data_IF_204500741915
#
_entry.id   IF_204500741915
#
_cell.length_a   1.000
_cell.length_b   1.000
_cell.length_c   1.000
_cell.angle_alpha   90.00
_cell.angle_beta   90.00
_cell.angle_gamma   90.00
#
_symmetry.space_group_name_H-M   'P 1'
#
loop_
_entity.id
_entity.type
_entity.pdbx_description
1 polymer ?
#
# COMPACT_ATOMS: atom_id res chain seq x y z
N UNK A 1 0.73 -42.04 3.49
CA UNK A 1 1.58 -41.69 4.47
C UNK A 1 2.39 -40.13 3.84
N UNK A 2 2.03 -39.35 4.72
CA UNK A 2 2.25 -37.17 5.01
C UNK A 2 3.79 -37.67 4.91
N UNK A 3 4.43 -36.80 4.60
CA UNK A 3 4.14 -34.93 4.85
C UNK A 3 4.12 -34.18 3.67
N UNK A 4 3.48 -32.89 4.32
CA UNK A 4 3.28 -31.79 5.59
C UNK A 4 4.29 -31.08 5.03
N UNK A 5 3.69 -30.07 4.32
CA UNK A 5 4.14 -28.53 3.67
C UNK A 5 3.14 -27.71 4.17
N UNK A 6 3.22 -26.57 4.96
CA UNK A 6 4.58 -26.20 6.12
C UNK A 6 3.96 -25.33 7.44
N UNK A 7 4.43 -24.57 8.29
CA UNK A 7 4.47 -22.99 8.02
C UNK A 7 5.81 -22.81 7.72
N UNK A 8 6.17 -21.94 7.15
CA UNK A 8 7.25 -21.21 7.36
C UNK A 8 7.62 -19.74 8.06
N UNK A 9 6.70 -19.70 9.20
CA UNK A 9 6.84 -18.53 9.66
C UNK A 9 7.44 -18.12 11.54
N UNK A 10 8.25 -19.66 11.90
CA UNK A 10 8.58 -19.83 13.17
C UNK A 10 10.21 -20.47 13.26
N UNK A 11 10.63 -19.76 11.82
CA UNK A 11 12.43 -20.64 12.02
C UNK A 11 13.12 -19.08 12.26
N UNK A 12 12.85 -17.99 12.19
CA UNK A 12 13.80 -16.98 11.99
C UNK A 12 13.65 -16.31 13.39
N UNK A 13 12.93 -16.44 14.11
CA UNK A 13 13.07 -15.69 15.50
C UNK A 13 13.93 -16.75 16.90
N UNK A 14 14.86 -17.74 16.01
CA UNK A 14 15.47 -18.37 17.35
C UNK A 14 17.25 -18.46 16.61
N UNK A 15 17.43 -17.60 15.66
CA UNK A 15 18.84 -18.04 15.05
C UNK A 15 19.96 -16.49 15.53
N UNK A 16 18.47 -15.37 15.77
CA UNK A 16 19.56 -13.96 16.25
C UNK A 16 20.46 -14.28 17.21
N UNK A 17 20.45 -15.17 18.29
CA UNK A 17 20.75 -15.03 19.96
C UNK A 17 22.33 -16.03 20.12
N UNK A 18 23.07 -16.33 18.96
CA UNK A 18 24.08 -17.47 19.42
C UNK A 18 25.32 -17.38 18.84
N UNK A 19 25.21 -15.85 18.43
CA UNK A 19 27.21 -15.86 17.52
C UNK A 19 27.59 -14.20 18.37
N UNK A 20 26.76 -14.29 19.84
CA UNK A 20 27.90 -13.71 20.78
C UNK A 20 28.16 -14.54 21.75
N UNK A 21 29.49 -15.15 21.53
CA UNK A 21 30.18 -15.55 23.16
C UNK A 21 31.25 -16.36 22.27
N UNK A 22 32.71 -16.11 22.97
CA UNK A 22 33.65 -16.40 22.62
C UNK A 22 34.96 -16.39 20.96
N UNK A 23 35.33 -15.15 21.00
CA UNK A 23 37.04 -15.77 21.25
C UNK A 23 37.69 -14.62 21.81
N UNK A 24 38.54 -15.17 22.86
CA UNK A 24 39.05 -13.97 23.61
C UNK A 24 40.93 -13.99 22.97
N UNK A 25 41.38 -13.20 23.37
CA UNK A 25 42.79 -12.63 23.50
C UNK A 25 43.76 -12.66 22.65
N UNK A 26 44.30 -11.30 22.12
CA UNK A 26 45.72 -11.67 22.00
C UNK A 26 46.18 -9.96 22.10
N UNK A 27 47.44 -10.07 22.99
CA UNK A 27 47.82 -8.47 23.07
C UNK A 27 49.10 -7.97 22.31
N UNK A 28 49.29 -7.02 22.41
CA UNK A 28 50.82 -6.24 21.53
C UNK A 28 50.52 -5.72 20.27
N UNK A 29 50.75 -4.89 19.73
CA UNK A 29 51.56 -3.58 20.38
C UNK A 29 50.78 -2.05 20.06
N UNK A 30 51.41 -1.06 20.62
CA UNK A 30 51.68 0.21 20.42
C UNK A 30 51.72 0.71 19.40
N UNK A 31 51.51 1.42 18.51
CA UNK A 31 52.04 2.08 17.37
C UNK A 31 51.43 3.25 17.19
N UNK A 32 52.28 4.36 17.47
CA UNK A 32 52.05 6.19 17.46
C UNK A 32 51.27 6.54 15.87
N UNK A 33 50.02 6.88 16.12
CA UNK A 33 49.22 7.91 14.44
C UNK A 33 49.50 9.16 14.88
N UNK A 34 50.24 9.70 13.63
CA UNK A 34 50.53 11.58 13.56
C UNK A 34 49.27 11.79 13.84
N UNK A 35 49.29 13.13 14.27
CA UNK A 35 48.53 14.26 14.24
C UNK A 35 47.39 14.39 13.25
N UNK A 36 46.31 14.70 13.16
CA UNK A 36 45.55 15.88 12.10
C UNK A 36 45.05 15.46 11.04
N UNK A 37 43.89 14.93 10.85
CA UNK A 37 43.10 14.87 9.50
C UNK A 37 41.77 15.46 9.86
N UNK A 38 41.69 16.69 8.69
CA UNK A 38 40.72 17.70 9.00
C UNK A 38 39.70 17.35 9.03
N UNK A 39 38.97 18.00 10.31
CA UNK A 39 37.14 17.34 10.18
C UNK A 39 36.86 18.14 8.43
N UNK A 40 37.03 19.12 7.69
CA UNK A 40 37.00 19.33 6.22
C UNK A 40 36.43 18.15 5.46
N UNK A 41 37.56 17.49 5.13
CA UNK A 41 38.42 16.13 4.67
C UNK A 41 37.00 14.91 4.70
N UNK A 42 36.63 14.73 6.00
CA UNK A 42 35.20 13.62 6.39
C UNK A 42 34.05 14.13 5.96
N UNK A 43 33.71 15.50 5.71
CA UNK A 43 32.60 15.42 5.41
C UNK A 43 32.78 15.93 3.93
N UNK A 44 33.72 16.20 3.56
CA UNK A 44 33.91 16.01 1.59
C UNK A 44 33.69 14.48 1.04
N UNK A 45 33.86 13.45 1.94
CA UNK A 45 34.09 12.14 1.53
C UNK A 45 32.50 11.93 2.01
N UNK A 46 31.82 12.33 3.00
CA UNK A 46 30.47 11.73 2.81
C UNK A 46 29.93 12.50 2.25
N UNK A 47 29.66 13.49 1.52
CA UNK A 47 28.89 14.36 0.76
C UNK A 47 29.49 13.36 -0.65
N UNK A 48 29.92 13.14 -0.94
CA UNK A 48 30.27 12.21 -2.42
C UNK A 48 29.47 10.51 -2.19
N UNK A 49 28.93 9.96 -0.96
CA UNK A 49 28.97 9.03 -0.69
C UNK A 49 27.54 9.07 -0.27
N UNK A 50 26.66 9.89 -0.52
CA UNK A 50 24.83 9.78 -0.98
C UNK A 50 24.60 8.85 -2.07
N UNK A 51 23.74 7.71 -1.77
CA UNK A 51 23.79 6.79 -2.82
C UNK A 51 22.32 8.04 -3.46
N UNK A 52 23.08 8.34 -5.24
CA UNK A 52 22.13 8.89 -5.76
C UNK A 52 20.88 8.08 -5.71
N UNK A 53 19.61 8.46 -4.88
CA UNK A 53 18.28 7.73 -4.39
C UNK A 53 17.71 7.36 -5.78
N UNK A 54 17.60 6.35 -6.55
CA UNK A 54 17.12 5.82 -7.66
C UNK A 54 15.67 6.76 -8.04
N UNK A 55 15.73 8.00 -8.42
CA UNK A 55 14.45 8.42 -9.25
C UNK A 55 13.82 7.49 -9.66
N UNK A 56 12.40 6.82 -9.30
CA UNK A 56 11.67 5.76 -9.55
C UNK A 56 11.48 6.33 -10.87
N UNK A 57 11.77 5.50 -11.95
CA UNK A 57 11.50 5.87 -13.43
C UNK A 57 10.06 5.81 -13.35
N UNK A 58 9.22 6.46 -13.29
CA UNK A 58 7.83 6.14 -14.35
C UNK A 58 8.16 5.69 -15.66
N UNK A 59 7.62 4.68 -15.73
CA UNK A 59 7.93 3.42 -16.59
C UNK A 59 7.01 4.20 -18.02
N UNK A 60 7.28 4.11 -19.15
CA UNK A 60 6.42 4.68 -20.45
C UNK A 60 5.34 3.81 -20.16
N UNK A 61 5.67 2.11 -20.26
CA UNK A 61 5.09 0.91 -20.32
C UNK A 61 5.14 0.02 -19.38
N UNK A 62 4.59 -0.47 -18.57
CA UNK A 62 4.55 -1.92 -18.14
C UNK A 62 3.97 -3.09 -18.89
N UNK A 63 4.71 -4.20 -18.73
CA UNK A 63 4.27 -5.25 -19.95
C UNK A 63 3.57 -6.27 -18.79
N UNK A 64 2.47 -6.93 -19.49
CA UNK A 64 1.51 -7.15 -18.62
C UNK A 64 1.11 -8.48 -19.35
N UNK A 65 1.46 -9.44 -18.11
CA UNK A 65 0.91 -11.05 -18.10
C UNK A 65 0.07 -11.73 -17.65
N UNK A 66 -0.76 -11.71 -18.41
CA UNK A 66 -2.11 -12.19 -18.24
C UNK A 66 -2.04 -14.33 -18.16
N UNK A 67 -2.96 -14.72 -17.25
CA UNK A 67 -2.90 -16.03 -17.71
C UNK A 67 -4.72 -16.51 -17.08
N UNK A 68 -5.15 -17.01 -17.97
CA UNK A 68 -6.66 -17.46 -17.98
C UNK A 68 -6.58 -18.94 -17.49
N UNK A 69 -7.25 -19.42 -16.10
CA UNK A 69 -7.55 -20.59 -15.51
C UNK A 69 -8.80 -20.81 -15.22
N UNK A 70 -9.19 -22.41 -15.98
CA UNK A 70 -10.82 -22.71 -15.61
C UNK A 70 -10.51 -23.39 -14.18
N UNK A 71 -11.69 -23.37 -13.16
CA UNK A 71 -11.71 -24.25 -12.37
C UNK A 71 -12.42 -25.22 -13.18
N UNK A 72 -11.78 -27.11 -12.62
CA UNK A 72 -12.77 -27.54 -13.42
C UNK A 72 -12.71 -28.89 -12.34
N UNK A 73 -13.67 -29.45 -11.47
CA UNK A 73 -13.86 -29.90 -10.35
C UNK A 73 -12.90 -29.18 -9.74
N UNK A 74 -11.63 -30.07 -8.94
CA UNK A 74 -10.61 -29.30 -7.49
C UNK A 74 -9.76 -29.03 -8.46
N UNK A 75 -9.68 -28.91 -10.00
CA UNK A 75 -8.49 -28.65 -10.27
C UNK A 75 -8.35 -27.33 -10.87
N UNK A 76 -7.51 -26.35 -11.11
CA UNK A 76 -7.31 -25.16 -11.98
C UNK A 76 -6.30 -25.93 -12.67
N UNK A 77 -6.63 -25.19 -14.06
CA UNK A 77 -6.22 -25.75 -15.09
C UNK A 77 -5.95 -24.16 -16.06
N UNK A 78 -4.91 -24.20 -17.04
CA UNK A 78 -4.83 -22.66 -18.11
C UNK A 78 -6.19 -23.41 -18.79
N UNK A 79 -6.60 -21.98 -19.98
CA UNK A 79 -7.19 -22.58 -20.83
C UNK A 79 -6.49 -21.49 -21.94
N UNK A 80 -6.30 -22.88 -22.84
CA UNK A 80 -5.73 -22.58 -24.21
C UNK A 80 -6.79 -21.43 -25.28
N UNK A 81 -6.22 -21.08 -25.98
CA UNK A 81 -7.46 -20.56 -26.95
C UNK A 81 -8.30 -19.61 -26.70
N UNK A 82 -8.13 -19.16 -25.13
CA UNK A 82 -9.40 -18.02 -24.46
C UNK A 82 -9.31 -17.29 -25.73
N UNK A 83 -10.66 -16.94 -25.73
CA UNK A 83 -10.83 -15.71 -26.53
C UNK A 83 -11.65 -14.51 -25.41
N UNK A 84 -11.07 -13.28 -25.50
CA UNK A 84 -11.23 -12.23 -24.70
C UNK A 84 -11.16 -11.25 -25.35
N UNK A 85 -12.01 -10.02 -24.74
CA UNK A 85 -11.73 -8.92 -25.04
C UNK A 85 -11.15 -7.78 -24.11
N UNK A 86 -10.15 -7.00 -24.41
CA UNK A 86 -9.07 -6.33 -23.34
C UNK A 86 -9.72 -4.79 -23.69
N UNK A 87 -9.70 -3.97 -22.81
CA UNK A 87 -10.78 -2.50 -22.84
C UNK A 87 -9.70 -1.32 -23.91
N UNK A 88 -8.49 -2.11 -24.09
CA UNK A 88 -7.13 -1.04 -24.70
C UNK A 88 -6.60 -1.70 -25.72
N UNK A 89 -6.70 -3.37 -25.94
CA UNK A 89 -6.44 -4.18 -27.09
C UNK A 89 -7.66 -4.27 -28.17
N UNK A 90 -8.17 -4.86 -27.66
CA UNK A 90 -9.49 -5.15 -28.47
C UNK A 90 -9.44 -6.67 -28.11
N UNK A 91 -10.15 -7.59 -28.84
CA UNK A 91 -10.26 -8.84 -28.95
C UNK A 91 -9.36 -10.00 -29.37
N UNK A 92 -8.82 -11.03 -28.22
CA UNK A 92 -7.45 -11.52 -28.20
C UNK A 92 -7.88 -12.90 -28.35
N UNK A 93 -6.64 -13.45 -28.39
CA UNK A 93 -6.35 -14.69 -27.92
C UNK A 93 -5.20 -15.28 -27.48
N UNK A 94 -5.60 -16.39 -26.06
CA UNK A 94 -4.68 -16.50 -25.21
C UNK A 94 -3.58 -18.50 -25.99
N UNK A 95 -2.28 -17.96 -25.63
CA UNK A 95 -1.76 -18.81 -26.39
C UNK A 95 -2.10 -20.42 -25.69
N UNK A 96 -1.05 -21.24 -25.62
CA UNK A 96 -1.33 -22.87 -26.08
C UNK A 96 -1.11 -23.06 -23.76
N UNK A 97 -0.99 -22.19 -23.35
CA UNK A 97 -0.89 -22.18 -21.71
C UNK A 97 -1.09 -21.59 -21.26
N UNK A 98 -2.63 -20.62 -22.04
CA UNK A 98 -3.85 -19.83 -21.38
C UNK A 98 -2.74 -18.44 -21.48
N UNK A 99 -1.83 -18.05 -21.85
CA UNK A 99 -0.98 -16.63 -21.75
C UNK A 99 -1.19 -15.79 -22.60
N UNK A 100 -1.37 -14.64 -22.78
CA UNK A 100 -1.36 -13.60 -23.35
C UNK A 100 -0.44 -11.97 -22.49
N UNK A 101 0.59 -11.92 -23.42
CA UNK A 101 1.55 -11.11 -23.19
C UNK A 101 1.96 -9.71 -23.98
N UNK A 102 1.28 -8.67 -23.17
CA UNK A 102 1.27 -7.04 -24.29
C UNK A 102 1.70 -5.91 -23.40
N UNK A 103 2.26 -5.17 -23.73
CA UNK A 103 2.82 -4.05 -23.05
C UNK A 103 1.82 -2.75 -22.95
N UNK A 104 1.55 -2.54 -21.52
CA UNK A 104 0.45 -0.98 -21.85
C UNK A 104 1.17 0.35 -21.08
N UNK A 105 0.03 0.76 -22.06
CA UNK A 105 0.78 2.68 -21.96
C UNK A 105 0.39 2.84 -21.05
N UNK A 106 1.21 3.16 -19.40
CA UNK A 106 0.90 3.82 -18.31
C UNK A 106 1.19 5.41 -18.23
N UNK A 107 1.81 6.14 -19.60
CA UNK A 107 2.22 7.22 -19.69
C UNK A 107 0.67 8.37 -19.14
N UNK A 108 0.86 9.33 -18.78
CA UNK A 108 -0.02 10.28 -18.22
C UNK A 108 -1.69 9.77 -17.66
N UNK A 109 -1.40 8.58 -17.34
CA UNK A 109 -2.86 7.84 -16.86
C UNK A 109 -2.99 7.70 -15.52
N UNK A 110 -4.20 8.74 -14.86
CA UNK A 110 -4.18 8.69 -13.19
C UNK A 110 -5.21 7.71 -12.78
N UNK A 111 -4.59 6.86 -12.28
CA UNK A 111 -4.92 5.32 -11.75
C UNK A 111 -5.03 4.51 -13.33
N UNK A 112 -4.36 4.29 -13.50
CA UNK A 112 -4.19 2.74 -14.78
C UNK A 112 -4.85 2.04 -14.72
N UNK A 113 -6.28 1.53 -15.47
CA UNK A 113 -7.23 0.47 -15.09
C UNK A 113 -7.33 -0.55 -16.38
N UNK A 114 -6.92 -1.64 -16.65
CA UNK A 114 -7.73 -2.80 -17.18
C UNK A 114 -8.42 -3.71 -17.11
N UNK A 115 -9.69 -3.71 -17.89
CA UNK A 115 -10.73 -4.21 -17.82
C UNK A 115 -10.82 -5.75 -18.73
N UNK A 116 -11.27 -6.73 -18.62
CA UNK A 116 -11.36 -7.45 -19.17
C UNK A 116 -12.57 -9.16 -19.41
N UNK A 117 -13.04 -8.90 -20.53
CA UNK A 117 -14.28 -9.59 -20.88
C UNK A 117 -14.15 -11.21 -21.36
N UNK A 118 -14.59 -12.21 -20.67
CA UNK A 118 -14.58 -13.14 -21.61
C UNK A 118 -15.20 -13.33 -22.43
N UNK A 119 -15.15 -13.87 -23.77
CA UNK A 119 -16.45 -14.18 -24.98
C UNK A 119 -16.79 -15.58 -24.96
N UNK A 120 -17.10 -16.11 -23.25
CA UNK A 120 -17.83 -17.72 -23.42
C UNK A 120 -19.24 -17.35 -22.65
N UNK A 121 -19.99 -17.42 -23.26
CA UNK A 121 -21.60 -17.77 -22.42
C UNK A 121 -21.71 -18.71 -21.21
N UNK A 122 -20.68 -19.70 -20.89
CA UNK A 122 -20.85 -21.25 -20.50
C UNK A 122 -19.95 -20.72 -19.00
N UNK A 123 -19.20 -19.49 -19.46
CA UNK A 123 -18.23 -19.46 -18.26
C UNK A 123 -18.21 -17.82 -17.59
N UNK A 124 -18.20 -17.97 -16.31
CA UNK A 124 -18.43 -16.84 -15.24
C UNK A 124 -16.81 -16.61 -14.82
N UNK A 125 -16.57 -15.29 -14.89
CA UNK A 125 -15.30 -14.96 -14.34
C UNK A 125 -15.64 -14.25 -12.97
N UNK A 126 -14.29 -15.13 -12.21
CA UNK A 126 -14.67 -14.59 -10.80
C UNK A 126 -13.83 -14.07 -10.67
N UNK A 127 -12.34 -14.41 -10.55
CA UNK A 127 -11.16 -13.76 -10.39
C UNK A 127 -10.40 -12.79 -11.78
N UNK A 128 -9.93 -11.39 -11.93
CA UNK A 128 -10.66 -10.27 -10.86
C UNK A 128 -12.04 -9.99 -10.62
N UNK A 129 -12.44 -9.33 -9.70
CA UNK A 129 -13.80 -9.45 -9.40
C UNK A 129 -13.78 -7.99 -10.70
N UNK A 130 -15.32 -7.87 -11.79
CA UNK A 130 -15.62 -7.10 -12.75
C UNK A 130 -14.66 -7.29 -13.87
N UNK A 131 -13.61 -7.98 -13.68
CA UNK A 131 -12.49 -8.45 -14.58
C UNK A 131 -11.89 -7.54 -14.91
N UNK A 132 -11.71 -6.27 -13.88
CA UNK A 132 -11.41 -5.30 -13.82
C UNK A 132 -9.88 -5.32 -12.84
N UNK A 133 -8.70 -4.73 -13.06
CA UNK A 133 -7.61 -4.54 -12.75
C UNK A 133 -7.21 -3.08 -12.59
N UNK A 134 -6.56 -2.40 -11.28
CA UNK A 134 -5.49 -1.40 -11.18
C UNK A 134 -4.46 -1.60 -11.70
N UNK A 135 -3.28 -0.85 -12.28
CA UNK A 135 -1.69 -1.14 -12.82
C UNK A 135 -1.34 -0.77 -11.80
N UNK A 136 0.05 -1.03 -11.32
CA UNK A 136 0.60 -0.24 -10.60
C UNK A 136 1.77 0.01 -11.61
N UNK A 137 2.12 1.62 -11.97
CA UNK A 137 3.20 2.09 -12.91
C UNK A 137 4.46 2.26 -12.34
N UNK A 138 4.90 1.41 -11.00
CA UNK A 138 5.78 1.44 -10.50
C UNK A 138 6.58 0.09 -10.81
N UNK A 139 6.21 -0.80 -11.47
CA UNK A 139 6.40 -2.09 -11.89
C UNK A 139 6.66 -1.77 -13.41
N UNK A 140 7.48 -2.66 -13.70
CA UNK A 140 8.30 -3.38 -14.98
C UNK A 140 7.46 -4.17 -15.78
N UNK A 141 7.15 -5.17 -14.75
CA UNK A 141 6.02 -6.58 -15.51
C UNK A 141 5.41 -6.18 -13.90
N UNK A 142 3.63 -6.80 -15.20
CA UNK A 142 2.39 -6.97 -14.12
C UNK A 142 1.86 -8.47 -14.15
N UNK A 143 1.76 -9.21 -13.49
CA UNK A 143 1.33 -10.22 -13.39
C UNK A 143 0.05 -10.64 -13.06
N UNK A 144 -1.55 -10.96 -14.26
CA UNK A 144 -2.23 -11.17 -13.59
C UNK A 144 -2.77 -12.66 -13.92
N UNK A 145 -3.30 -12.99 -12.96
CA UNK A 145 -4.46 -14.30 -12.83
C UNK A 145 -6.03 -14.20 -12.78
N UNK A 146 -6.49 -14.68 -14.34
CA UNK A 146 -8.28 -14.51 -14.50
C UNK A 146 -8.43 -16.35 -14.35
N UNK A 147 -9.65 -16.12 -13.08
CA UNK A 147 -9.97 -17.39 -12.57
C UNK A 147 -11.47 -17.16 -13.74
N UNK A 148 -11.77 -18.27 -14.04
CA UNK A 148 -13.17 -18.31 -14.34
C UNK A 148 -13.61 -20.05 -14.09
N UNK A 149 -15.18 -19.90 -13.94
CA UNK A 149 -15.67 -21.44 -13.75
C UNK A 149 -17.00 -21.24 -14.44
N UNK A 150 -17.25 -22.88 -14.93
CA UNK A 150 -18.80 -22.85 -15.51
C UNK A 150 -19.59 -23.31 -14.44
N UNK A 151 -20.35 -22.38 -13.72
CA UNK A 151 -21.15 -22.35 -12.75
C UNK A 151 -22.31 -23.27 -12.83
N UNK A 152 -22.70 -23.80 -13.94
CA UNK A 152 -23.72 -24.89 -14.14
C UNK A 152 -23.25 -26.35 -13.49
N UNK A 153 -21.30 -26.36 -13.56
CA UNK A 153 -21.14 -27.31 -13.00
C UNK A 153 -20.89 -27.86 -11.76
N UNK A 154 -20.93 -26.39 -10.94
CA UNK A 154 -20.50 -26.51 -9.46
C UNK A 154 -22.00 -26.85 -8.44
N UNK A 155 -21.13 -27.01 -7.52
CA UNK A 155 -22.20 -27.74 -6.18
C UNK A 155 -23.23 -26.50 -5.96
N UNK A 156 -24.55 -26.72 -5.47
CA UNK A 156 -25.06 -25.54 -4.94
C UNK A 156 -24.84 -24.84 -4.28
N UNK A 157 -24.12 -24.97 -3.35
CA UNK A 157 -23.81 -24.70 -2.36
C UNK A 157 -22.29 -24.01 -2.55
N UNK A 158 -21.64 -24.36 -3.57
CA UNK A 158 -20.09 -23.00 -4.23
C UNK A 158 -20.66 -22.25 -4.36
N UNK A 159 -22.06 -22.42 -5.28
CA UNK A 159 -22.39 -21.05 -6.12
C UNK A 159 -23.65 -20.20 -5.41
N UNK A 160 -24.19 -20.68 -3.83
CA UNK A 160 -24.80 -20.12 -3.14
C UNK A 160 -23.69 -18.98 -2.18
N UNK A 161 -21.99 -19.49 -2.20
CA UNK A 161 -20.52 -19.27 -1.39
C UNK A 161 -20.92 -17.72 -2.41
N UNK A 162 -20.30 -17.95 -3.94
CA UNK A 162 -20.45 -17.33 -4.92
C UNK A 162 -21.22 -15.81 -4.90
N UNK A 163 -21.95 -16.10 -5.24
CA UNK A 163 -23.36 -15.00 -4.97
C UNK A 163 -23.18 -14.40 -3.93
N UNK A 164 -22.97 -14.72 -2.33
CA UNK A 164 -23.30 -14.18 -1.02
C UNK A 164 -21.82 -13.21 -1.62
N UNK A 165 -20.49 -13.65 -1.48
CA UNK A 165 -19.58 -13.00 -1.74
C UNK A 165 -19.70 -11.69 -3.13
N UNK A 166 -20.73 -12.04 -4.02
CA UNK A 166 -21.12 -11.00 -4.70
C UNK A 166 -21.45 -9.51 -4.73
N UNK A 167 -22.85 -10.56 -3.76
CA UNK A 167 -23.87 -9.46 -3.42
C UNK A 167 -23.39 -8.61 -2.05
N UNK A 168 -22.17 -8.87 -1.25
CA UNK A 168 -21.55 -8.08 -0.30
C UNK A 168 -20.37 -7.49 -0.76
N UNK A 169 -19.95 -7.82 -1.61
CA UNK A 169 -18.67 -6.77 -2.54
C UNK A 169 -19.62 -5.90 -3.40
N UNK A 170 -20.73 -5.82 -3.93
CA UNK A 170 -21.44 -5.09 -4.58
C UNK A 170 -22.64 -4.24 -3.93
N UNK A 171 -22.78 -4.45 -2.24
CA UNK A 171 -22.43 -3.73 -1.33
C UNK A 171 -22.08 -2.80 -0.73
N UNK A 172 -20.59 -3.02 -0.38
CA UNK A 172 -19.61 -2.51 -0.34
C UNK A 172 -18.89 -1.28 -1.36
N UNK A 173 -18.92 -1.36 -2.80
CA UNK A 173 -19.00 -1.16 -4.03
C UNK A 173 -19.93 0.46 -3.78
N UNK A 174 -21.04 -0.16 -3.31
CA UNK A 174 -22.46 1.06 -3.79
C UNK A 174 -22.48 1.95 -2.61
N UNK A 175 -21.50 1.60 -1.51
CA UNK A 175 -21.87 2.34 0.03
C UNK A 175 -20.58 3.13 -0.30
N UNK A 176 -19.72 3.04 -0.98
CA UNK A 176 -18.31 3.77 -1.31
C UNK A 176 -17.36 3.47 -0.26
N UNK A 177 -17.55 2.65 0.64
CA UNK A 177 -16.73 2.30 1.94
C UNK A 177 -15.17 2.60 1.90
N UNK A 178 -14.93 1.27 0.47
CA UNK A 178 -13.57 0.64 0.45
C UNK A 178 -13.16 1.58 -0.75
N UNK A 179 -11.80 1.57 -1.64
CA UNK A 179 -11.63 1.67 -2.71
C UNK A 179 -11.54 0.62 -3.87
N UNK A 180 -11.86 0.98 -5.14
CA UNK A 180 -11.51 -0.60 -6.27
C UNK A 180 -10.80 -1.43 -5.40
N UNK A 181 -9.77 -1.17 -5.27
CA UNK A 181 -8.28 -1.63 -5.30
C UNK A 181 -8.42 -2.37 -3.82
N UNK A 182 -8.75 -2.17 -3.14
CA UNK A 182 -9.15 -2.46 -1.43
C UNK A 182 -10.37 -3.55 -1.71
N UNK A 183 -11.72 -3.20 -2.27
CA UNK A 183 -12.52 -4.24 -3.20
C UNK A 183 -12.17 -5.40 -3.81
N UNK A 184 -11.31 -4.69 -4.89
CA UNK A 184 -10.37 -6.24 -5.00
C UNK A 184 -9.51 -7.54 -4.35
N UNK A 185 -8.46 -7.03 -3.49
CA UNK A 185 -7.88 -7.90 -3.04
C UNK A 185 -8.93 -8.09 -1.66
N UNK A 186 -10.27 -7.87 -1.46
CA UNK A 186 -10.93 -8.50 -0.09
C UNK A 186 -11.39 -9.38 -1.25
N UNK A 187 -11.76 -9.41 -2.10
CA UNK A 187 -12.63 -9.97 -3.30
C UNK A 187 -12.02 -11.28 -3.67
N UNK A 188 -10.55 -11.24 -3.99
CA UNK A 188 -9.70 -12.04 -4.57
C UNK A 188 -9.32 -12.63 -3.10
N UNK A 189 -8.79 -12.52 -1.82
CA UNK A 189 -8.54 -13.23 -0.67
C UNK A 189 -9.67 -13.98 0.04
N UNK A 190 -11.10 -13.63 -0.25
CA UNK A 190 -12.12 -14.50 0.00
C UNK A 190 -12.49 -15.84 -0.75
N UNK A 191 -12.29 -15.34 -2.18
CA UNK A 191 -12.78 -16.33 -3.34
C UNK A 191 -11.55 -17.01 -3.51
N UNK A 192 -10.11 -17.10 -2.80
CA UNK A 192 -9.35 -18.33 -2.68
C UNK A 192 -9.48 -18.86 -1.47
N UNK A 193 -9.99 -18.36 -0.38
CA UNK A 193 -10.71 -18.65 0.70
C UNK A 193 -11.37 -20.31 0.20
N UNK A 194 -12.93 -19.63 -0.24
CA UNK A 194 -13.95 -20.50 -0.64
C UNK A 194 -13.35 -21.76 -1.60
N UNK A 195 -12.31 -21.63 -2.62
CA UNK A 195 -12.07 -22.40 -3.54
C UNK A 195 -11.22 -23.56 -2.97
N UNK A 196 -10.08 -22.75 -1.65
CA UNK A 196 -9.46 -24.12 -0.82
C UNK A 196 -10.27 -24.89 -0.16
N UNK A 197 -11.52 -23.95 0.55
CA UNK A 197 -12.20 -24.95 1.35
C UNK A 197 -13.25 -26.35 0.39
N UNK A 198 -13.79 -25.66 -0.61
CA UNK A 198 -14.28 -26.29 -1.89
C UNK A 198 -12.97 -27.46 -1.90
N UNK A 199 -12.05 -27.38 -2.09
CA UNK A 199 -10.89 -28.68 -2.00
C UNK A 199 -10.95 -29.41 -1.69
N UNK A 200 -11.20 -29.11 -0.10
CA UNK A 200 -11.07 -29.87 1.52
C UNK A 200 -12.42 -30.47 1.21
N UNK A 201 -13.48 -30.35 1.09
CA UNK A 201 -15.08 -30.81 1.02
C UNK A 201 -15.12 -31.81 0.16
N UNK A 202 -14.50 -31.77 -1.80
CA UNK A 202 -14.07 -32.79 -2.69
C UNK A 202 -13.66 -33.77 -2.02
N UNK A 203 -12.61 -33.53 -1.88
CA UNK A 203 -11.49 -34.41 -1.31
C UNK A 203 -12.11 -35.38 -0.27
N UNK A 204 -12.68 -35.22 0.71
CA UNK A 204 -13.43 -35.91 1.52
C UNK A 204 -14.65 -36.33 1.17
N UNK A 205 -15.01 -36.31 0.37
CA UNK A 205 -16.43 -36.60 -0.52
C UNK A 205 -15.74 -37.46 -1.28
N UNK A 206 -14.79 -37.69 -2.15
CA UNK A 206 -14.31 -38.83 -2.66
C UNK A 206 -13.87 -39.99 -1.73
N UNK A 207 -13.30 -39.32 -0.61
CA UNK A 207 -13.27 -40.48 0.30
C UNK A 207 -14.38 -41.37 0.41
N UNK A 208 -15.09 -40.56 1.01
CA UNK A 208 -16.26 -41.24 1.07
C UNK A 208 -17.06 -42.48 0.14
N UNK A 209 -17.12 -41.91 -1.36
CA UNK A 209 -17.40 -43.08 -2.39
C UNK A 209 -16.65 -43.66 -2.91
N UNK A 210 -15.21 -44.07 -2.27
CA UNK A 210 -14.47 -44.96 -2.92
C UNK A 210 -14.67 -46.39 -1.28
N UNK A 211 -16.04 -45.61 -0.27
CA UNK A 211 -15.75 -47.17 0.20
C UNK A 211 -16.80 -47.81 -0.21
N UNK A 212 -17.47 -48.01 -1.21
CA UNK A 212 -18.47 -48.31 -2.13
C UNK A 212 -18.98 -50.10 -2.09
N UNK A 213 -18.31 -50.33 -1.08
CA UNK A 213 -19.10 -52.34 -0.57
C UNK A 213 -18.77 -52.63 1.16
N UNK A 214 -19.49 -51.78 1.63
CA UNK A 214 -19.58 -51.11 3.15
C UNK A 214 -20.25 -52.61 3.98
N UNK A 215 -19.20 -52.95 5.25
CA UNK A 215 -19.34 -53.95 6.16
C UNK A 215 -19.75 -52.61 7.37
N UNK A 216 -20.37 -52.91 8.50
CA UNK A 216 -21.55 -51.90 9.65
C UNK A 216 -20.48 -51.10 10.10
N UNK A 217 -19.33 -51.47 10.39
CA UNK A 217 -18.17 -50.33 10.76
C UNK A 217 -17.32 -49.43 9.60
N UNK A 218 -18.27 -50.13 8.56
CA UNK A 218 -17.72 -48.75 7.38
C UNK A 218 -18.83 -47.84 7.23
N UNK A 219 -20.09 -48.44 7.60
CA UNK A 219 -21.23 -47.39 7.68
C UNK A 219 -20.95 -46.49 8.83
N UNK A 220 -20.54 -46.80 9.92
CA UNK A 220 -20.09 -45.82 11.39
C UNK A 220 -18.91 -45.02 10.74
N UNK A 221 -17.92 -45.27 10.07
CA UNK A 221 -17.06 -44.50 9.61
C UNK A 221 -17.51 -43.33 8.71
N UNK A 222 -18.52 -43.50 7.73
CA UNK A 222 -19.26 -42.67 6.94
C UNK A 222 -20.17 -41.66 7.41
N UNK A 223 -20.84 -42.34 8.27
CA UNK A 223 -21.76 -41.09 9.40
C UNK A 223 -20.69 -40.27 10.35
N UNK A 224 -19.78 -41.43 10.52
CA UNK A 224 -18.66 -39.78 11.43
C UNK A 224 -18.06 -38.79 10.66
N UNK A 225 -17.55 -39.29 9.47
CA UNK A 225 -17.09 -38.59 8.50
C UNK A 225 -17.73 -37.59 7.84
N UNK A 226 -19.28 -37.63 7.49
CA UNK A 226 -20.27 -36.74 7.17
C UNK A 226 -20.55 -35.90 8.21
N UNK A 227 -20.81 -35.98 9.35
CA UNK A 227 -20.53 -35.09 10.40
C UNK A 227 -19.73 -34.32 10.56
N UNK A 228 -18.01 -34.68 9.87
CA UNK A 228 -17.31 -33.99 10.61
C UNK A 228 -17.06 -33.24 9.18
N UNK A 229 -17.83 -33.32 8.04
CA UNK A 229 -17.92 -32.50 6.79
C UNK A 229 -18.67 -31.23 7.36
N UNK A 230 -19.58 -31.15 7.54
CA UNK A 230 -20.89 -30.85 8.49
C UNK A 230 -20.33 -29.55 9.40
N UNK A 231 -19.64 -30.21 10.42
CA UNK A 231 -18.76 -29.41 11.29
C UNK A 231 -17.75 -28.78 10.41
N UNK A 232 -17.43 -28.68 9.49
CA UNK A 232 -15.73 -28.25 9.11
C UNK A 232 -16.63 -26.89 7.90
N UNK A 233 -17.75 -27.64 7.39
CA UNK A 233 -19.01 -26.32 6.44
C UNK A 233 -18.99 -25.26 7.52
N UNK A 234 -19.83 -25.74 8.68
CA UNK A 234 -20.43 -24.86 9.32
C UNK A 234 -18.72 -23.45 10.18
N UNK A 235 -17.57 -24.51 10.40
CA UNK A 235 -16.16 -23.86 10.59
C UNK A 235 -16.07 -22.44 9.62
N UNK A 236 -16.24 -23.03 8.76
CA UNK A 236 -15.70 -22.29 7.32
C UNK A 236 -16.52 -20.95 6.98
N UNK A 237 -17.79 -21.34 6.89
CA UNK A 237 -18.98 -20.09 6.55
C UNK A 237 -18.54 -18.91 8.00
N UNK A 238 -18.22 -19.38 9.08
CA UNK A 238 -17.62 -18.63 10.39
C UNK A 238 -16.81 -17.91 10.14
N UNK A 239 -15.95 -18.96 9.69
CA UNK A 239 -14.29 -18.13 9.84
C UNK A 239 -14.19 -17.25 8.52
N UNK A 240 -15.30 -17.63 7.51
CA UNK A 240 -14.88 -16.77 6.21
C UNK A 240 -15.64 -15.19 6.57
N UNK A 241 -16.67 -15.42 7.55
CA UNK A 241 -17.46 -14.33 8.15
C UNK A 241 -16.93 -13.74 8.58
N UNK A 242 -16.14 -14.13 9.50
CA UNK A 242 -15.07 -13.38 10.56
C UNK A 242 -13.96 -12.74 9.72
N UNK A 243 -13.73 -13.42 9.09
CA UNK A 243 -12.57 -12.74 7.85
C UNK A 243 -12.81 -11.62 7.14
N UNK A 244 -14.29 -11.61 6.47
CA UNK A 244 -15.01 -10.69 5.81
C UNK A 244 -15.26 -9.26 6.65
N UNK A 245 -15.21 -9.32 7.76
CA UNK A 245 -15.63 -8.49 9.26
C UNK A 245 -14.15 -7.68 9.57
N UNK A 246 -13.30 -8.78 9.63
CA UNK A 246 -12.02 -8.25 10.14
C UNK A 246 -11.23 -7.54 8.52
N UNK A 247 -11.56 -7.80 7.91
CA UNK A 247 -11.01 -6.58 7.10
C UNK A 247 -11.58 -5.97 6.13
N UNK A 248 -13.04 -6.01 6.20
CA UNK A 248 -13.79 -4.51 6.35
C UNK A 248 -13.83 -3.49 7.20
N UNK A 249 -13.49 -4.26 8.21
CA UNK A 249 -13.02 -3.24 9.43
C UNK A 249 -11.83 -2.76 9.06
N UNK A 250 -10.73 -3.22 9.16
CA UNK A 250 -9.10 -3.04 8.51
C UNK A 250 -9.18 -2.12 7.33
N UNK A 251 -10.13 -2.43 6.45
CA UNK A 251 -9.84 -1.07 5.27
C UNK A 251 -10.84 -0.20 5.61
N UNK A 252 -11.34 -0.25 6.48
CA UNK A 252 -12.54 1.08 6.79
C UNK A 252 -11.56 1.76 7.50
N UNK A 253 -10.81 1.52 8.50
CA UNK A 253 -9.72 1.68 9.67
C UNK A 253 -8.38 2.69 8.91
N UNK A 254 -7.91 1.51 7.65
CA UNK A 254 -7.57 2.52 6.54
C UNK A 254 -7.82 3.31 6.14
N UNK A 255 -8.92 3.47 5.38
CA UNK A 255 -9.15 4.57 5.12
C UNK A 255 -9.38 5.70 5.53
N UNK A 256 -9.59 5.68 7.02
CA UNK A 256 -9.91 6.70 7.89
C UNK A 256 -8.64 7.59 8.32
N UNK A 257 -7.58 6.37 8.34
CA UNK A 257 -6.14 7.31 8.52
C UNK A 257 -5.78 7.72 7.33
N UNK A 258 -6.03 7.61 5.92
CA UNK A 258 -5.30 7.71 4.98
C UNK A 258 -5.82 9.38 4.69
N UNK A 259 -7.33 9.25 4.95
CA UNK A 259 -8.25 10.75 4.83
C UNK A 259 -7.48 11.83 5.72
N UNK A 260 -7.66 11.23 6.72
CA UNK A 260 -6.72 12.16 8.04
C UNK A 260 -5.34 12.64 7.83
N UNK A 261 -4.45 11.87 7.23
CA UNK A 261 -3.08 12.13 7.02
C UNK A 261 -3.03 13.00 6.12
N UNK A 262 -3.54 12.62 4.58
CA UNK A 262 -3.88 13.39 3.64
C UNK A 262 -4.07 15.01 3.49
N UNK A 263 -5.36 15.07 4.37
CA UNK A 263 -5.82 16.76 4.82
C UNK A 263 -4.87 17.08 5.70
N UNK A 264 -4.09 16.92 7.07
CA UNK A 264 -3.00 17.02 7.66
C UNK A 264 -1.90 17.45 6.80
N UNK A 265 -1.25 16.81 6.19
CA UNK A 265 0.05 17.20 5.41
C UNK A 265 -0.60 17.80 3.77
N UNK A 266 -1.81 17.90 3.41
CA UNK A 266 -2.14 18.97 2.73
C UNK A 266 -2.22 20.32 3.13
N UNK A 267 -3.04 20.33 4.17
CA UNK A 267 -3.54 21.58 4.99
C UNK A 267 -1.51 22.48 5.35
N UNK A 268 -0.90 21.61 5.69
CA UNK A 268 0.60 21.92 5.98
C UNK A 268 1.12 22.78 5.04
N UNK A 269 1.49 21.99 3.62
CA UNK A 269 1.94 22.44 2.91
C UNK A 269 1.11 23.82 2.05
N UNK A 270 -0.26 23.62 1.84
CA UNK A 270 -1.25 25.13 1.82
C UNK A 270 -0.41 26.34 2.49
N UNK A 271 -0.60 25.92 3.60
CA UNK A 271 -0.09 27.46 4.58
C UNK A 271 0.93 27.64 4.59
N UNK A 272 2.30 26.61 4.35
CA UNK A 272 3.59 27.13 4.66
C UNK A 272 3.75 27.62 2.81
N UNK A 273 3.04 27.16 2.15
CA UNK A 273 2.65 28.59 0.74
C UNK A 273 2.37 29.52 0.53
N UNK A 274 1.17 29.69 1.42
CA UNK A 274 0.79 31.11 1.95
C UNK A 274 1.41 31.94 2.81
N UNK A 275 2.58 31.50 3.30
CA UNK A 275 3.33 32.17 4.43
C UNK A 275 4.70 32.93 3.27
N UNK A 276 5.07 31.47 2.61
CA UNK A 276 6.47 31.99 2.11
C UNK A 276 6.17 32.78 0.59
N UNK A 277 4.52 33.01 -0.27
CA UNK A 277 4.32 34.07 -0.77
C UNK A 277 4.24 35.56 -0.23
N UNK A 278 3.88 35.60 1.14
CA UNK A 278 4.27 37.04 1.68
C UNK A 278 5.97 37.53 1.72
N UNK A 279 6.42 36.51 1.98
CA UNK A 279 8.15 36.75 2.00
C UNK A 279 9.03 37.66 1.02
N UNK A 280 8.59 37.79 -0.38
CA UNK A 280 9.32 38.87 -1.17
C UNK A 280 8.60 40.05 -1.12
N UNK A 281 7.51 40.37 -0.17
CA UNK A 281 6.58 41.67 -0.41
C UNK A 281 6.82 41.73 1.18
N UNK A 282 7.48 42.00 1.66
CA UNK A 282 7.59 42.67 3.52
C UNK A 282 7.08 43.80 3.87
N UNK A 283 8.10 44.61 3.13
CA UNK A 283 8.34 45.80 3.56
C UNK A 283 7.05 46.91 2.97
N UNK A 284 6.14 46.47 1.58
CA UNK A 284 4.97 46.77 0.93
C UNK A 284 3.95 46.65 2.19
N UNK A 285 3.75 45.17 2.73
CA UNK A 285 2.98 45.35 3.49
C UNK A 285 2.51 45.96 5.14
N UNK A 286 3.57 46.44 5.24
CA UNK A 286 3.57 47.26 6.12
C UNK A 286 3.06 48.51 6.14
N UNK A 287 3.24 49.18 4.64
CA UNK A 287 2.52 50.57 4.59
C UNK A 287 1.02 50.03 4.56
N UNK A 288 0.40 49.03 4.16
CA UNK A 288 -0.69 49.27 3.69
C UNK A 288 -1.56 48.45 4.24
N UNK A 289 -1.58 48.23 5.98
CA UNK A 289 -2.58 47.48 6.54
C UNK A 289 -2.95 45.72 6.02
N UNK A 290 -1.61 45.57 5.35
CA UNK A 290 -2.02 44.49 4.77
C UNK A 290 -1.59 42.85 5.65
N UNK A 291 -0.02 44.12 6.95
CA UNK A 291 0.75 43.07 7.74
C UNK A 291 -0.39 41.97 8.51
N UNK A 292 -1.57 42.43 8.54
CA UNK A 292 -2.45 41.21 9.40
C UNK A 292 -2.90 40.25 8.27
N UNK A 293 -2.59 40.22 7.30
CA UNK A 293 -2.97 38.77 6.66
C UNK A 293 -1.71 38.22 6.61
N UNK A 294 -0.50 38.32 6.44
CA UNK A 294 0.76 37.41 6.86
C UNK A 294 0.30 37.55 8.90
N UNK A 295 0.03 37.88 9.35
CA UNK A 295 -0.63 37.39 10.83
C UNK A 295 -1.35 36.66 10.70
N UNK A 296 -2.32 36.74 10.11
CA UNK A 296 -3.31 35.60 10.00
C UNK A 296 -2.75 34.12 9.58
N UNK A 297 -2.15 34.17 8.15
CA UNK A 297 -1.63 33.46 7.96
C UNK A 297 -0.53 32.48 8.22
N UNK A 298 -0.14 33.37 9.14
CA UNK A 298 0.97 32.77 10.21
C UNK A 298 0.42 31.67 11.49
N UNK A 299 -0.85 32.71 11.95
CA UNK A 299 -1.36 31.56 12.69
C UNK A 299 -2.19 30.44 12.58
N UNK A 300 -2.46 30.33 11.07
CA UNK A 300 -3.40 29.16 10.18
C UNK A 300 -2.05 28.36 10.15
N UNK A 301 -0.96 28.92 9.50
CA UNK A 301 0.18 27.45 9.31
C UNK A 301 0.76 27.16 11.17
N UNK A 302 0.72 27.84 11.80
CA UNK A 302 1.43 27.73 13.32
C UNK A 302 0.06 26.06 14.41
N UNK A 303 -1.41 26.91 13.38
CA UNK A 303 -2.55 25.49 14.09
C UNK A 303 -2.04 24.84 13.20
N UNK A 304 -2.16 24.29 11.89
CA UNK A 304 -1.88 23.05 11.76
C UNK A 304 -0.52 22.54 11.72
N UNK A 305 0.52 22.97 12.15
CA UNK A 305 1.78 22.74 12.40
C UNK A 305 1.38 21.96 13.86
N UNK A 306 0.74 22.32 14.91
CA UNK A 306 0.46 21.72 15.98
C UNK A 306 -0.28 20.45 16.14
N UNK A 307 -1.31 20.76 15.03
CA UNK A 307 -2.08 19.26 14.69
C UNK A 307 -1.30 18.49 14.38
N UNK A 308 -0.64 18.69 13.75
CA UNK A 308 0.57 17.20 13.17
C UNK A 308 1.07 16.99 13.93
N UNK A 309 2.27 17.89 14.71
CA UNK A 309 3.02 17.69 15.73
C UNK A 309 2.27 16.97 17.10
N UNK A 310 0.86 17.09 16.87
CA UNK A 310 0.19 16.45 18.10
C UNK A 310 -0.29 14.80 17.84
N UNK A 311 -0.35 14.77 16.23
CA UNK A 311 -0.93 13.31 16.04
C UNK A 311 0.26 12.53 15.16
N UNK A 312 0.83 13.47 14.82
CA UNK A 312 1.82 12.31 13.80
C UNK A 312 2.40 10.76 14.68
N UNK A 313 2.39 10.72 15.84
CA UNK A 313 2.53 9.43 16.04
C UNK A 313 1.39 8.74 16.42
N UNK A 314 0.12 9.04 16.58
CA UNK A 314 -1.35 8.59 16.20
C UNK A 314 -1.06 7.83 14.46
N UNK A 315 -0.46 8.56 13.72
CA UNK A 315 -0.68 8.42 12.05
C UNK A 315 0.43 7.29 11.85
N UNK A 316 1.88 7.61 12.19
CA UNK A 316 2.50 6.21 12.52
C UNK A 316 2.25 5.34 13.03
N UNK A 317 1.37 4.94 14.26
CA UNK A 317 0.97 4.04 14.54
C UNK A 317 -0.05 3.28 13.94
N UNK A 318 -0.86 3.78 13.01
CA UNK A 318 -1.99 3.74 12.31
C UNK A 318 -1.31 2.93 11.02
N UNK A 319 -0.80 3.86 10.60
CA UNK A 319 -0.08 3.04 9.23
C UNK A 319 0.51 1.63 9.42
N UNK A 320 1.41 1.47 10.49
CA UNK A 320 2.36 0.70 10.96
C UNK A 320 1.13 -0.48 11.05
N UNK A 321 -0.06 -0.27 11.60
CA UNK A 321 -0.58 -1.60 12.32
C UNK A 321 -1.75 -1.56 11.03
N UNK A 322 -2.38 -0.76 10.09
CA UNK A 322 -3.33 -0.97 9.00
C UNK A 322 -2.88 -1.43 7.97
N UNK A 323 -1.67 -0.77 7.76
CA UNK A 323 -0.34 -1.35 5.90
C UNK A 323 0.10 -2.29 6.24
N UNK A 324 0.95 -2.34 7.69
CA UNK A 324 1.63 -3.86 7.82
C UNK A 324 2.74 -3.57 6.54
N UNK A 325 3.36 -2.25 6.27
CA UNK A 325 4.31 -2.00 5.69
C UNK A 325 5.41 -1.49 6.49
N UNK A 326 6.12 -2.06 6.41
CA UNK A 326 7.53 -0.82 7.40
C UNK A 326 8.08 0.10 6.87
N UNK A 327 8.58 -0.57 5.65
CA UNK A 327 9.15 1.05 4.73
C UNK A 327 8.26 2.16 4.23
N UNK A 328 6.66 1.64 3.84
CA UNK A 328 6.12 3.15 3.62
C UNK A 328 5.63 3.52 4.96
N UNK A 329 5.97 3.20 6.27
CA UNK A 329 5.91 3.95 7.72
C UNK A 329 6.95 4.47 7.83
N UNK A 330 8.38 4.23 7.73
CA UNK A 330 9.27 4.76 8.01
C UNK A 330 9.17 5.99 6.90
N UNK A 331 8.98 6.08 5.84
CA UNK A 331 8.96 6.80 4.87
C UNK A 331 8.34 8.28 5.23
N UNK A 332 7.25 7.59 5.77
CA UNK A 332 6.30 8.80 6.40
C UNK A 332 6.84 9.53 7.56
N UNK A 333 7.31 8.57 8.50
CA UNK A 333 7.99 9.47 9.41
C UNK A 333 8.65 10.23 8.99
N UNK A 334 9.81 9.98 8.03
CA UNK A 334 11.07 10.98 7.56
C UNK A 334 10.23 11.62 6.99
N UNK A 335 9.33 12.14 6.31
CA UNK A 335 8.17 13.08 6.15
C UNK A 335 7.85 14.02 6.67
N UNK A 336 7.17 13.55 8.05
CA UNK A 336 7.21 14.23 9.31
C UNK A 336 8.38 14.83 10.10
N UNK A 337 9.86 14.19 10.23
CA UNK A 337 10.83 14.57 10.46
C UNK A 337 10.83 15.68 9.62
N UNK A 338 11.49 16.24 8.00
CA UNK A 338 11.51 16.99 7.75
C UNK A 338 10.56 18.21 7.60
N UNK A 339 9.54 17.73 7.94
CA UNK A 339 8.38 19.21 8.14
C UNK A 339 8.38 19.64 9.86
N UNK A 340 8.45 19.09 10.32
CA UNK A 340 8.40 19.44 11.87
C UNK A 340 10.51 19.99 11.82
N UNK A 341 11.34 18.74 11.87
CA UNK A 341 12.85 19.58 12.29
C UNK A 341 13.32 19.93 11.37
N UNK A 342 13.07 20.24 9.89
CA UNK A 342 13.60 20.57 8.32
C UNK A 342 13.08 21.72 8.41
N UNK A 343 11.84 21.58 8.27
CA UNK A 343 11.36 23.16 7.74
C UNK A 343 10.62 24.04 8.42
N UNK A 344 9.74 23.24 9.76
CA UNK A 344 8.69 24.39 11.02
C UNK A 344 9.92 25.13 11.55
N UNK A 345 10.38 23.98 12.98
CA UNK A 345 11.54 24.59 13.42
C UNK A 345 12.79 25.13 12.94
N UNK A 346 13.57 24.65 12.05
CA UNK A 346 14.62 25.22 11.99
C UNK A 346 15.05 25.96 10.49
N UNK A 347 13.75 26.64 10.28
CA UNK A 347 13.46 28.02 8.59
C UNK A 347 12.28 28.68 9.27
N UNK A 348 11.27 28.27 8.90
CA UNK A 348 10.20 29.08 8.60
C UNK A 348 9.87 30.02 10.14
N UNK A 349 9.71 28.91 11.02
CA UNK A 349 9.39 29.66 12.58
C UNK A 349 10.68 30.80 13.13
N UNK A 350 11.86 30.46 13.07
CA UNK A 350 12.93 31.58 12.96
C UNK A 350 12.78 32.69 12.44
N UNK A 351 12.73 32.18 10.83
CA UNK A 351 12.33 33.41 10.01
C UNK A 351 11.31 34.29 10.14
N UNK A 352 10.12 33.92 10.51
CA UNK A 352 9.11 34.58 10.38
C UNK A 352 8.67 35.11 11.92
N UNK A 353 9.56 34.71 13.14
CA UNK A 353 9.72 35.07 14.13
C UNK A 353 10.91 36.79 13.85
N UNK A 354 11.80 36.46 13.26
CA UNK A 354 12.90 37.68 13.61
C UNK A 354 11.94 38.73 12.29
N UNK A 355 11.47 38.21 11.35
CA UNK A 355 10.67 39.15 10.16
C UNK A 355 9.38 39.81 11.68
N UNK A 356 8.64 39.15 12.25
CA UNK A 356 7.69 39.76 13.05
C UNK A 356 8.59 41.10 14.28
N UNK A 357 9.76 40.61 14.44
CA UNK A 357 10.22 41.29 15.71
C UNK A 357 11.37 42.85 14.78
N UNK A 358 11.56 42.48 14.07
CA UNK A 358 12.09 43.49 12.86
C UNK A 358 10.93 44.39 12.70
N UNK A 359 9.69 44.16 12.43
CA UNK A 359 9.09 44.91 12.36
C UNK A 359 8.07 45.68 13.22
N UNK A 360 8.47 45.22 14.63
CA UNK A 360 7.78 45.35 15.84
C UNK A 360 8.50 46.56 16.50
N UNK A 361 9.58 46.58 15.93
CA UNK A 361 10.74 47.45 16.04
C UNK A 361 10.80 48.31 15.22
N UNK A 362 9.87 48.51 14.42
CA UNK A 362 9.83 49.36 13.11
C UNK A 362 11.18 49.49 12.08
N UNK A 363 11.65 48.35 11.83
CA UNK A 363 12.61 48.38 10.93
C UNK A 363 12.18 47.48 9.31
N UNK A 364 11.20 47.69 8.84
CA UNK A 364 10.41 47.12 7.98
C UNK A 364 11.87 46.63 6.75
N UNK A 365 12.69 47.33 6.38
CA UNK A 365 13.73 47.34 5.20
C UNK A 365 14.71 46.09 5.81
N UNK A 366 14.86 45.61 6.94
CA UNK A 366 15.64 44.84 7.73
C UNK A 366 14.90 43.45 7.88
N UNK A 367 13.94 43.45 7.43
CA UNK A 367 12.69 42.42 7.57
C UNK A 367 12.57 41.75 6.46
N UNK A 368 12.30 42.38 5.54
CA UNK A 368 12.71 42.52 4.06
C UNK A 368 13.93 41.61 3.41
N UNK A 369 14.90 41.90 3.91
CA UNK A 369 16.35 41.11 3.74
C UNK A 369 16.38 40.11 4.41
N UNK A 370 15.59 39.65 5.50
CA UNK A 370 15.68 38.40 5.94
C UNK A 370 15.11 37.75 5.65
N UNK A 371 13.85 38.28 4.95
CA UNK A 371 12.68 37.29 4.38
C UNK A 371 13.65 37.21 2.78
N UNK A 372 14.03 37.51 2.04
CA UNK A 372 14.40 37.58 0.72
C UNK A 372 15.80 36.69 1.41
N UNK A 373 16.29 36.37 1.70
CA UNK A 373 17.75 35.45 2.37
C UNK A 373 17.27 34.41 2.77
N UNK A 374 15.73 34.35 2.91
CA UNK A 374 14.83 33.03 3.30
C UNK A 374 14.20 32.18 2.37
N UNK A 375 14.10 33.15 1.37
CA UNK A 375 13.10 33.01 0.16
C UNK A 375 13.34 31.62 -0.52
N UNK A 376 14.60 31.87 -1.03
CA UNK A 376 14.61 30.62 -1.92
C UNK A 376 14.81 29.42 -1.50
N UNK A 377 15.54 29.25 0.04
CA UNK A 377 15.79 28.30 0.39
C UNK A 377 14.45 27.39 1.37
N UNK A 378 13.20 28.45 1.38
CA UNK A 378 12.15 27.85 2.30
C UNK A 378 11.04 27.62 0.52
N UNK A 379 10.87 28.34 -0.47
CA UNK A 379 10.41 27.81 -1.69
C UNK A 379 11.20 26.40 -1.69
N UNK A 380 12.31 26.08 -2.11
CA UNK A 380 13.10 24.60 -2.45
C UNK A 380 12.59 23.85 -1.73
N UNK A 381 12.39 23.73 -0.01
CA UNK A 381 12.35 22.84 0.72
C UNK A 381 10.56 22.65 0.67
N UNK A 382 9.85 23.46 0.57
CA UNK A 382 8.46 23.38 0.53
C UNK A 382 8.00 22.43 -0.88
N UNK A 383 8.98 22.78 -1.87
CA UNK A 383 8.41 22.11 -3.06
C UNK A 383 8.90 20.71 -3.37
N UNK A 384 10.15 20.57 -2.35
CA UNK A 384 10.68 19.32 -2.04
C UNK A 384 9.73 18.44 -1.00
N UNK A 385 9.18 19.21 0.32
CA UNK A 385 8.52 18.43 1.01
C UNK A 385 6.78 17.78 0.41
N UNK A 386 6.51 18.60 -0.46
CA UNK A 386 5.42 18.16 -1.76
C UNK A 386 5.31 17.13 -2.27
N UNK A 387 6.37 17.30 -2.87
CA UNK A 387 7.06 15.88 -3.51
C UNK A 387 6.83 14.61 -2.65
N UNK A 388 7.59 14.92 -1.35
CA UNK A 388 7.72 13.38 -0.90
C UNK A 388 6.07 12.91 -0.45
N UNK A 389 5.46 14.33 -0.09
CA UNK A 389 3.75 14.02 0.73
C UNK A 389 3.39 13.71 -0.48
N UNK A 390 3.06 13.79 -1.75
CA UNK A 390 2.32 13.07 -2.72
C UNK A 390 3.01 11.79 -3.53
N UNK A 391 4.50 11.46 -3.04
CA UNK A 391 4.52 10.19 -3.22
C UNK A 391 4.28 9.38 -2.29
N UNK A 392 4.38 9.65 -0.96
CA UNK A 392 4.05 8.71 0.10
C UNK A 392 2.20 8.66 0.19
N UNK A 393 1.64 9.61 -0.09
CA UNK A 393 0.04 9.54 -0.48
C UNK A 393 0.10 8.87 -1.49
N UNK A 394 0.59 8.63 -2.44
CA UNK A 394 0.73 7.69 -4.05
C UNK A 394 0.89 6.42 -2.85
N UNK A 395 2.01 6.01 -2.79
CA UNK A 395 2.35 4.53 -1.91
C UNK A 395 0.85 4.19 -0.77
N UNK A 396 0.56 5.00 0.08
CA UNK A 396 -0.14 4.79 0.94
C UNK A 396 -2.14 4.38 0.52
N UNK A 397 -2.27 4.85 -0.51
CA UNK A 397 -3.02 4.78 -1.48
C UNK A 397 -3.28 3.41 -2.29
N UNK A 398 -2.06 2.81 -2.40
CA UNK A 398 -1.98 1.96 -3.23
C UNK A 398 -1.34 0.53 -3.00
N UNK A 399 -1.10 0.76 -1.60
CA UNK A 399 -0.83 -0.13 -0.87
C UNK A 399 -1.76 -1.03 0.43
#
# INVERSE_FOLDING_TARGET
MQPGIMPFLVKELLFANRAQLRTSGRKIAKKSLPSTISISTIISLVLLLLPLFPKAQVMDYVDIHLTIREKVGDEIRAIPNARLTISDVGEVATDEHGQYVYPYPVRNQTDPEISISMLSPERKLLKPLDGSVQIDPSQQEFYIDFLVVNMADESQEFQKKIEALENNMGKLQRENQLTKRQLYRLNNTLLDTILYFEQIRSSLEAQVSEMENLTEEQRQTIERQQSEIANLEAKVNTLTQDLTEALEERYLRQNEYFKAISSSLAGYVRHAKDLEEHLPHIKTYFGANDFRSMDRDARLYEKVFIEISDRQQEFLEGVARYWQNEEINKELEEVFDLLIKGIHLNQIRPTVNEIFDLISQGKPGKAQKTAEGAYEDISLNIRSLEKQINRILMKLRNS
#
